data_IF_841337445744
#
_entry.id   IF_841337445744
#
_cell.length_a   1.000
_cell.length_b   1.000
_cell.length_c   1.000
_cell.angle_alpha   90.00
_cell.angle_beta   90.00
_cell.angle_gamma   90.00
#
_symmetry.space_group_name_H-M   'P 1'
#
loop_
_entity.id
_entity.type
_entity.pdbx_description
1 polymer ?
#
# COMPACT_ATOMS: atom_id res chain seq x y z
N UNK A 1 14.45 -8.36 7.06
CA UNK A 1 14.46 -7.49 6.41
C UNK A 1 13.36 -6.98 5.26
N UNK A 2 12.73 -6.50 5.39
CA UNK A 2 11.57 -6.43 3.89
C UNK A 2 12.55 -5.18 2.98
N UNK A 3 12.61 -5.33 1.83
CA UNK A 3 12.83 -4.79 0.81
C UNK A 3 11.34 -4.16 0.48
N UNK A 4 12.00 -3.59 -0.45
CA UNK A 4 10.94 -2.78 -1.72
C UNK A 4 10.66 -3.41 -2.63
N UNK A 5 11.23 -4.60 -2.63
CA UNK A 5 10.93 -5.27 -3.97
C UNK A 5 9.79 -6.43 -3.41
N UNK A 6 9.54 -6.40 -2.25
CA UNK A 6 8.92 -7.46 -1.59
C UNK A 6 7.36 -6.94 -1.23
N UNK A 7 7.33 -5.46 -1.71
CA UNK A 7 5.39 -5.07 -1.53
C UNK A 7 5.08 -5.13 -2.75
N UNK A 8 3.97 -6.23 -2.70
CA UNK A 8 3.33 -6.97 -4.52
C UNK A 8 2.18 -6.68 -3.48
N UNK A 9 1.52 -5.74 -2.50
CA UNK A 9 0.57 -5.48 -2.11
C UNK A 9 0.16 -3.86 -2.03
N UNK A 10 -1.01 -3.24 -1.90
CA UNK A 10 -1.54 -1.90 -2.21
C UNK A 10 -3.01 -1.88 -0.74
N UNK A 11 -2.68 -0.54 -0.26
CA UNK A 11 -4.01 -0.70 0.70
C UNK A 11 -4.20 0.91 0.86
N UNK A 12 -5.57 0.80 -0.47
CA UNK A 12 -6.18 2.34 -0.60
C UNK A 12 -6.66 3.36 0.83
N UNK A 13 -6.15 4.21 1.24
CA UNK A 13 -7.21 4.88 2.27
C UNK A 13 -7.13 6.54 1.41
N UNK A 14 -8.19 7.26 2.60
CA UNK A 14 -7.83 8.49 2.69
C UNK A 14 -6.74 9.58 2.41
N UNK A 15 -6.08 10.26 1.47
CA UNK A 15 -4.99 10.78 1.39
C UNK A 15 -4.76 11.39 2.48
N UNK A 16 -5.83 12.10 3.58
CA UNK A 16 -5.47 12.84 4.45
C UNK A 16 -4.90 11.85 5.33
N UNK A 17 -4.98 10.39 5.58
CA UNK A 17 -4.92 10.05 6.43
C UNK A 17 -3.44 8.77 6.12
N UNK A 18 -2.86 9.13 4.77
CA UNK A 18 -2.50 8.30 4.29
C UNK A 18 -0.49 8.15 4.92
N UNK A 19 -0.65 9.32 5.63
CA UNK A 19 0.88 9.36 5.87
C UNK A 19 0.70 8.41 7.41
N UNK A 20 -0.53 8.93 8.83
CA UNK A 20 -0.88 8.27 9.55
C UNK A 20 -0.79 7.47 9.63
N UNK A 21 -1.55 6.15 8.58
CA UNK A 21 -1.74 5.13 8.61
C UNK A 21 -0.24 4.60 8.18
N UNK A 22 0.96 4.81 7.42
CA UNK A 22 1.94 4.80 7.39
C UNK A 22 2.51 4.44 8.52
N UNK A 23 2.69 5.46 9.18
CA UNK A 23 3.48 5.40 10.44
C UNK A 23 2.91 4.53 11.30
N UNK A 24 1.38 4.13 11.57
CA UNK A 24 1.04 3.42 12.53
C UNK A 24 1.21 2.05 12.16
N UNK A 25 1.15 1.69 11.15
CA UNK A 25 1.56 0.23 10.23
C UNK A 25 3.57 0.11 10.95
N UNK A 26 4.40 0.97 10.60
CA UNK A 26 5.64 1.31 10.54
C UNK A 26 6.06 0.80 12.57
N UNK A 27 4.85 1.48 12.95
CA UNK A 27 4.78 1.19 14.49
C UNK A 27 4.77 0.29 14.68
N UNK A 28 3.88 -0.74 14.14
CA UNK A 28 3.46 -2.36 14.35
C UNK A 28 4.40 -3.30 13.76
N UNK A 29 5.81 -2.84 13.38
CA UNK A 29 6.42 -3.85 12.83
C UNK A 29 6.45 -4.23 11.02
N UNK A 30 4.94 -3.71 10.76
CA UNK A 30 4.79 -3.71 9.43
C UNK A 30 5.44 -3.04 8.63
N UNK A 31 6.39 -3.37 7.31
CA UNK A 31 7.37 -2.73 7.01
C UNK A 31 6.41 -2.29 5.47
N UNK A 32 6.20 -0.78 5.73
CA UNK A 32 5.35 -0.29 4.54
C UNK A 32 6.30 0.84 3.64
N UNK A 33 5.70 1.30 2.74
CA UNK A 33 5.78 2.83 2.22
C UNK A 33 4.87 3.52 1.56
N UNK A 34 4.87 4.53 1.23
CA UNK A 34 3.65 5.32 0.16
C UNK A 34 4.37 5.33 -1.18
N UNK A 35 3.48 4.98 -1.99
CA UNK A 35 3.66 5.09 -3.64
C UNK A 35 2.11 5.86 -4.21
N UNK A 36 2.10 6.32 -5.24
CA UNK A 36 1.13 7.03 -5.67
C UNK A 36 0.35 5.68 -5.68
N UNK A 37 -0.91 5.80 -6.09
CA UNK A 37 -2.02 4.15 -6.22
C UNK A 37 -1.46 4.15 -7.96
N UNK A 38 -1.37 2.65 -8.10
CA UNK A 38 -1.65 2.44 -9.50
C UNK A 38 -2.73 2.70 -10.16
N UNK A 39 -3.03 2.69 -11.82
CA UNK A 39 -3.82 3.65 -11.94
C UNK A 39 -5.22 2.26 -12.59
N UNK A 40 -4.41 1.27 -12.30
CA UNK A 40 -4.94 -0.43 -12.49
C UNK A 40 -6.12 -0.94 -11.18
N UNK A 41 -5.89 -0.05 -10.29
CA UNK A 41 -5.99 -0.29 -8.35
C UNK A 41 -6.95 0.60 -8.31
N UNK A 42 -6.86 2.12 -8.20
CA UNK A 42 -7.46 3.51 -8.40
C UNK A 42 -7.74 4.60 -9.13
N UNK A 43 -8.37 4.71 -9.94
CA UNK A 43 -8.35 6.00 -10.97
C UNK A 43 -7.76 7.36 -10.03
N UNK A 44 -7.12 7.86 -10.49
CA UNK A 44 -6.74 9.37 -9.79
C UNK A 44 -5.57 9.72 -9.21
N UNK A 45 -5.16 10.84 -9.23
CA UNK A 45 -4.17 10.92 -8.40
C UNK A 45 -3.91 10.58 -6.40
N UNK A 46 -3.68 9.35 -6.24
CA UNK A 46 -4.06 9.24 -4.85
C UNK A 46 -2.70 8.28 -4.36
N UNK A 47 -2.64 8.23 -2.72
CA UNK A 47 -1.73 7.34 -2.60
C UNK A 47 -2.15 6.10 -2.16
N UNK A 48 -1.30 5.33 -2.27
CA UNK A 48 -1.50 4.17 -1.23
C UNK A 48 -0.51 3.09 -0.25
N UNK A 49 -0.71 2.81 0.29
CA UNK A 49 0.93 1.67 1.42
C UNK A 49 0.48 0.72 0.75
N UNK A 50 1.94 0.69 0.21
CA UNK A 50 2.93 -0.57 -0.23
C UNK A 50 2.94 -1.30 0.93
N UNK A 51 2.49 -2.62 0.76
CA UNK A 51 2.92 -3.87 2.08
C UNK A 51 3.32 -5.01 1.27
N UNK A 52 4.02 -5.65 1.90
CA UNK A 52 3.93 -7.30 1.59
C UNK A 52 2.57 -8.04 1.75
N UNK A 53 2.32 -8.32 0.60
CA UNK A 53 1.02 -9.50 0.66
C UNK A 53 1.01 -10.60 1.80
N UNK A 54 2.64 -10.61 2.51
CA UNK A 54 2.52 -12.15 3.82
C UNK A 54 1.62 -10.84 4.95
N UNK A 55 1.97 -9.75 4.68
CA UNK A 55 1.72 -9.24 6.03
C UNK A 55 -0.09 -8.02 5.75
N UNK A 56 0.01 -8.34 4.27
CA UNK A 56 -1.35 -7.37 4.41
C UNK A 56 -2.43 -8.00 5.62
N UNK A 57 -3.05 -9.01 5.64
CA UNK A 57 -4.29 -9.32 6.68
C UNK A 57 -3.53 -8.83 8.32
N UNK A 58 -2.41 -8.66 8.75
CA UNK A 58 -2.17 -8.31 9.75
C UNK A 58 -2.80 -6.52 9.90
N UNK A 59 -1.79 -5.36 8.36
CA UNK A 59 -1.92 -4.66 8.40
C UNK A 59 -3.37 -4.15 8.01
N UNK A 60 -4.08 -4.91 7.87
CA UNK A 60 -5.43 -4.25 7.56
C UNK A 60 -6.56 -4.34 8.73
N UNK A 61 -5.74 -5.58 9.78
CA UNK A 61 -6.16 -5.48 11.42
C UNK A 61 -5.91 -4.43 12.22
N UNK A 62 -4.61 -4.03 11.67
CA UNK A 62 -4.06 -3.15 13.06
C UNK A 62 -4.34 -1.20 12.40
N UNK A 63 -4.99 -1.57 11.09
CA UNK A 63 -6.11 -0.22 10.52
C UNK A 63 -7.65 -0.14 11.27
N UNK A 64 -7.97 -1.76 11.09
CA UNK A 64 -8.96 -1.57 11.46
C UNK A 64 -9.57 -1.38 13.22
N UNK A 65 -8.25 -1.94 13.79
CA UNK A 65 -8.50 -1.23 15.13
C UNK A 65 -8.59 -0.22 15.34
N UNK A 66 -7.91 0.62 14.99
CA UNK A 66 -7.56 2.25 15.15
C UNK A 66 -8.51 3.54 14.02
N UNK A 67 -9.54 2.52 13.65
CA UNK A 67 -10.91 3.30 13.05
C UNK A 67 -10.17 3.47 11.82
N UNK A 68 -9.54 3.55 11.26
CA UNK A 68 -8.38 4.13 10.28
C UNK A 68 -9.55 3.28 8.87
N UNK A 69 -10.55 3.63 8.05
CA UNK A 69 -10.92 3.60 6.72
C UNK A 69 -10.24 3.39 5.52
N UNK A 70 -10.06 2.10 5.49
CA UNK A 70 -9.64 1.13 4.02
C UNK A 70 -11.28 1.17 2.97
N UNK A 71 -10.48 2.45 1.79
CA UNK A 71 -11.17 2.63 0.90
C UNK A 71 -11.62 0.95 -0.27
N UNK A 72 -9.73 0.96 -0.60
CA UNK A 72 -9.70 -0.46 -1.27
C UNK A 72 -8.51 -1.14 -0.66
N UNK A 73 -8.45 -2.70 -1.24
CA UNK A 73 -6.87 -3.11 -1.52
C UNK A 73 -6.70 -3.79 -2.80
N UNK A 74 -5.56 -3.92 -3.06
CA UNK A 74 -5.07 -5.08 -3.97
C UNK A 74 -3.67 -5.67 -3.86
N UNK A 75 -3.47 -6.88 -4.35
CA UNK A 75 -2.90 -7.06 -4.44
C UNK A 75 -1.92 -7.21 -5.86
N UNK A 76 -1.02 -7.47 -6.51
CA UNK A 76 -0.30 -6.50 -7.50
C UNK A 76 0.38 -8.21 -8.24
N UNK A 77 0.57 -8.51 -9.62
CA UNK A 77 1.22 -9.60 -9.97
C UNK A 77 2.97 -9.28 -10.12
N UNK A 78 3.08 -8.49 -9.78
CA UNK A 78 5.10 -7.75 -9.47
C UNK A 78 5.01 -7.11 -7.97
N UNK A 79 6.02 -6.32 -8.00
CA UNK A 79 6.24 -5.72 -7.09
C UNK A 79 5.69 -4.03 -7.22
N UNK A 80 5.52 -3.56 -6.38
CA UNK A 80 4.93 -2.19 -6.41
C UNK A 80 5.93 -0.90 -7.51
N UNK A 81 7.36 -0.82 -7.97
CA UNK A 81 7.53 -0.53 -9.26
C UNK A 81 7.21 -1.01 -10.20
N UNK A 82 7.59 -2.35 -10.19
CA UNK A 82 6.89 -3.04 -11.62
C UNK A 82 5.26 -2.29 -12.16
N UNK A 83 4.58 -2.59 -11.29
CA UNK A 83 3.14 -2.16 -11.43
C UNK A 83 3.12 -0.13 -12.19
N UNK A 84 4.68 0.32 -11.68
CA UNK A 84 4.08 1.73 -12.06
C UNK A 84 5.34 1.48 -13.53
N UNK A 85 5.99 1.06 -13.24
CA UNK A 85 7.01 1.15 -14.80
C UNK A 85 6.72 0.42 -15.54
N UNK A 86 6.21 -0.47 -16.17
CA UNK A 86 5.49 -1.71 -17.12
C UNK A 86 5.02 -0.93 -18.09
N UNK A 87 4.09 0.76 -17.67
CA UNK A 87 3.13 1.43 -18.42
C UNK A 87 4.60 2.56 -19.62
N UNK A 88 5.93 2.75 -19.32
CA UNK A 88 6.64 3.33 -19.78
C UNK A 88 7.09 3.36 -20.83
N UNK A 89 7.01 2.27 -21.28
CA UNK A 89 7.46 1.99 -22.84
C UNK A 89 6.08 2.32 -23.63
N UNK A 90 5.64 3.19 -24.42
CA UNK A 90 4.86 3.46 -25.65
C UNK A 90 5.07 5.10 -26.03
#
# INVERSE_FOLDING_TARGET
MDDVLDLDAVIVVAQSEAYNCAKLLRNNDIFCKLFPTPPSVFPGCSLALAVSSLKLQKAMQILRNEDMKVIKYSYLEGNIIESFYESSWY
#
